data_IF_100546549547
#
_entry.id   IF_100546549547
#
_cell.length_a   1.000
_cell.length_b   1.000
_cell.length_c   1.000
_cell.angle_alpha   90.00
_cell.angle_beta   90.00
_cell.angle_gamma   90.00
#
_symmetry.space_group_name_H-M   'P 1'
#
loop_
_entity.id
_entity.type
_entity.pdbx_description
1 polymer ?
#
# COMPACT_ATOMS: atom_id res chain seq x y z
N UNK A 1 -41.62 -12.84 20.17
CA UNK A 1 -40.47 -12.92 21.36
C UNK A 1 -40.75 -11.79 21.83
N UNK A 2 -40.08 -11.64 23.39
CA UNK A 2 -40.62 -9.99 24.20
C UNK A 2 -39.28 -9.43 23.55
N UNK A 3 -39.74 -8.19 23.59
CA UNK A 3 -38.86 -7.17 23.37
C UNK A 3 -38.66 -6.11 24.18
N UNK A 4 -37.66 -5.98 25.29
CA UNK A 4 -38.05 -5.07 26.12
C UNK A 4 -37.16 -3.77 25.87
N UNK A 5 -37.86 -2.81 26.26
CA UNK A 5 -37.30 -1.15 25.89
C UNK A 5 -36.92 -0.41 27.46
N UNK A 6 -35.53 -0.61 27.13
CA UNK A 6 -34.90 0.67 28.52
C UNK A 6 -34.98 1.93 28.02
N UNK A 7 -35.95 2.43 28.63
CA UNK A 7 -35.06 4.21 28.80
C UNK A 7 -34.31 4.77 30.15
N UNK A 8 -33.20 5.48 30.09
CA UNK A 8 -32.65 5.91 31.18
C UNK A 8 -32.95 7.76 31.05
N UNK A 9 -33.07 8.20 31.97
CA UNK A 9 -33.28 9.32 32.05
C UNK A 9 -32.49 9.73 33.60
N UNK A 10 -31.25 10.42 33.48
CA UNK A 10 -30.15 10.32 34.33
C UNK A 10 -30.01 9.00 35.06
N UNK A 11 -29.90 9.13 36.19
CA UNK A 11 -28.98 7.76 36.86
C UNK A 11 -30.11 6.51 37.20
N UNK A 12 -31.41 6.51 36.91
CA UNK A 12 -32.23 5.76 36.85
C UNK A 12 -32.51 4.85 35.63
N UNK A 13 -33.04 3.59 35.40
CA UNK A 13 -33.49 3.15 34.34
C UNK A 13 -34.74 2.30 34.74
N UNK A 14 -35.72 2.70 33.86
CA UNK A 14 -37.16 1.81 33.43
C UNK A 14 -36.61 0.83 32.34
N UNK A 15 -37.80 -0.46 32.75
CA UNK A 15 -37.42 -1.27 31.66
C UNK A 15 -39.13 -1.48 31.73
N UNK A 16 -39.43 -1.77 30.44
CA UNK A 16 -41.14 -2.22 29.88
C UNK A 16 -40.71 -3.09 28.91
N UNK A 17 -41.68 -4.19 29.35
CA UNK A 17 -41.71 -5.38 28.86
C UNK A 17 -43.11 -5.32 27.59
N UNK A 18 -42.81 -5.19 26.43
CA UNK A 18 -44.07 -5.31 25.40
C UNK A 18 -43.76 -6.71 24.80
N UNK A 19 -45.33 -7.27 24.29
CA UNK A 19 -44.87 -8.51 23.76
C UNK A 19 -45.40 -8.37 22.45
N UNK A 20 -44.81 -8.79 21.41
CA UNK A 20 -45.27 -8.49 20.30
C UNK A 20 -46.74 -9.22 19.77
N UNK A 21 -47.73 -8.70 19.65
CA UNK A 21 -48.63 -9.30 18.91
C UNK A 21 -48.95 -9.81 17.31
N UNK A 22 -49.02 -11.02 16.94
CA UNK A 22 -48.88 -10.53 15.44
C UNK A 22 -50.15 -10.40 14.73
N UNK A 23 -50.94 -10.40 13.71
CA UNK A 23 -51.73 -10.11 12.90
C UNK A 23 -52.76 -10.89 12.39
N UNK A 24 -53.63 -11.96 13.01
CA UNK A 24 -54.94 -12.29 12.87
C UNK A 24 -55.42 -12.83 14.17
N UNK A 25 -56.26 -12.40 15.06
CA UNK A 25 -57.34 -13.23 15.79
C UNK A 25 -58.14 -12.43 15.99
N UNK A 26 -59.42 -12.54 15.90
CA UNK A 26 -60.59 -11.70 16.62
C UNK A 26 -61.11 -12.62 17.42
N UNK A 27 -61.40 -11.39 18.69
CA UNK A 27 -62.43 -11.76 19.81
C UNK A 27 -62.16 -10.43 20.52
N UNK A 28 -63.62 -10.03 20.52
CA UNK A 28 -64.75 -9.76 21.03
C UNK A 28 -64.36 -9.31 22.86
N UNK A 29 -64.42 -7.98 22.65
CA UNK A 29 -65.65 -7.27 24.33
C UNK A 29 -66.25 -6.21 24.50
N UNK A 30 -67.48 -6.47 24.00
CA UNK A 30 -68.56 -6.11 24.89
C UNK A 30 -68.17 -5.54 25.90
N UNK A 31 -68.90 -4.31 26.29
CA UNK A 31 -70.33 -3.54 26.76
C UNK A 31 -70.33 -2.14 26.89
N UNK A 32 -71.42 -1.62 25.93
CA UNK A 32 -72.06 -0.54 26.50
C UNK A 32 -73.28 -0.73 27.44
N UNK A 33 -73.10 -0.08 28.73
CA UNK A 33 -74.56 0.52 29.34
C UNK A 33 -74.60 1.75 30.10
N UNK A 34 -74.43 2.58 30.02
CA UNK A 34 -75.29 3.88 31.11
C UNK A 34 -76.62 3.61 30.99
N UNK A 35 -77.06 4.20 31.96
CA UNK A 35 -77.39 4.98 33.56
C UNK A 35 -78.21 4.28 33.99
N UNK A 36 -78.33 4.36 35.67
CA UNK A 36 -80.20 4.57 36.03
C UNK A 36 -80.32 5.90 37.10
N UNK A 37 -81.17 6.31 36.29
CA UNK A 37 -82.05 7.18 37.24
C UNK A 37 -81.99 8.26 38.48
N UNK A 38 -82.23 9.36 38.52
CA UNK A 38 -83.60 9.92 39.63
C UNK A 38 -82.84 11.57 39.24
N UNK A 39 -84.36 11.79 38.84
CA UNK A 39 -84.93 12.95 39.14
C UNK A 39 -86.24 13.33 39.19
N UNK A 40 -86.58 13.75 40.21
CA UNK A 40 -87.96 14.35 40.62
C UNK A 40 -88.24 15.46 41.36
N UNK A 41 -88.53 16.42 40.12
CA UNK A 41 -89.67 17.41 41.11
C UNK A 41 -89.84 18.39 40.26
N UNK A 42 -91.08 18.77 39.51
CA UNK A 42 -92.04 19.87 39.10
C UNK A 42 -91.19 21.06 39.07
N UNK A 43 -91.85 22.14 37.86
CA UNK A 43 -93.24 22.70 37.71
C UNK A 43 -93.03 22.78 36.45
N UNK A 44 -94.22 22.63 35.31
CA UNK A 44 -94.41 23.12 33.75
C UNK A 44 -95.64 23.57 34.11
N UNK A 45 -95.80 25.25 34.28
CA UNK A 45 -97.26 26.05 33.72
C UNK A 45 -97.22 26.80 31.94
N UNK A 46 -98.18 25.67 31.84
CA UNK A 46 -99.00 26.46 30.24
C UNK A 46 -98.58 27.50 29.46
N UNK A 47 -98.90 27.54 28.67
CA UNK A 47 -99.76 28.24 27.41
C UNK A 47 -100.07 27.34 26.34
N UNK A 48 -100.66 27.08 25.76
CA UNK A 48 -101.41 26.78 24.04
C UNK A 48 -100.86 27.73 22.83
N UNK A 49 -100.56 26.96 22.02
CA UNK A 49 -100.97 26.89 20.42
C UNK A 49 -100.48 28.16 19.42
N UNK A 50 -99.92 27.52 18.57
CA UNK A 50 -100.45 27.78 16.93
C UNK A 50 -99.98 26.63 16.03
N UNK A 51 -100.46 26.15 14.98
CA UNK A 51 -100.28 25.83 14.33
C UNK A 51 -99.53 26.46 12.94
N UNK A 52 -98.36 25.89 12.84
CA UNK A 52 -97.41 26.33 11.73
C UNK A 52 -96.53 25.26 10.38
N UNK A 53 -97.03 24.91 9.93
CA UNK A 53 -96.76 23.96 8.74
C UNK A 53 -95.32 23.87 8.57
N UNK A 54 -95.56 22.29 8.57
CA UNK A 54 -93.62 21.77 8.99
C UNK A 54 -93.32 21.48 7.73
N UNK A 55 -92.37 22.77 7.95
CA UNK A 55 -90.68 22.62 6.53
C UNK A 55 -90.26 21.15 7.21
N UNK A 56 -89.98 20.56 6.35
CA UNK A 56 -88.71 18.80 6.67
C UNK A 56 -87.54 19.76 7.80
N UNK A 57 -87.62 19.50 9.05
CA UNK A 57 -86.90 19.57 9.76
C UNK A 57 -85.65 18.88 9.68
N UNK A 58 -84.11 19.83 10.00
CA UNK A 58 -83.36 19.33 9.81
C UNK A 58 -82.41 17.96 9.50
N UNK A 59 -82.40 17.10 8.91
CA UNK A 59 -81.83 15.63 9.05
C UNK A 59 -81.10 15.65 10.05
N UNK A 60 -80.94 14.59 10.69
CA UNK A 60 -80.40 14.73 12.23
C UNK A 60 -78.49 13.70 12.09
N UNK A 61 -77.88 13.89 10.88
CA UNK A 61 -77.18 13.26 10.48
C UNK A 61 -75.89 14.60 9.57
N UNK A 62 -76.90 15.68 8.85
CA UNK A 62 -76.20 16.44 7.95
C UNK A 62 -75.65 17.96 8.66
N UNK A 63 -74.82 18.08 8.60
CA UNK A 63 -73.95 19.08 9.01
C UNK A 63 -74.77 20.52 8.60
N UNK A 64 -75.53 21.80 9.69
CA UNK A 64 -76.15 22.49 9.05
C UNK A 64 -74.74 23.35 8.03
N UNK A 65 -75.69 23.81 6.68
CA UNK A 65 -74.83 24.09 5.51
C UNK A 65 -73.82 25.02 5.89
N UNK A 66 -74.14 26.27 7.41
CA UNK A 66 -73.35 27.18 7.94
C UNK A 66 -71.88 26.76 8.36
N UNK A 67 -71.87 25.78 8.81
CA UNK A 67 -71.05 25.02 10.03
C UNK A 67 -69.98 24.44 9.17
N UNK A 68 -70.35 23.79 7.60
CA UNK A 68 -69.63 23.36 6.48
C UNK A 68 -69.25 24.50 5.99
N UNK A 69 -69.74 25.47 5.91
CA UNK A 69 -69.03 26.45 4.94
C UNK A 69 -68.03 27.37 6.28
N UNK A 70 -68.03 27.56 7.09
CA UNK A 70 -67.00 28.31 8.22
C UNK A 70 -65.95 27.26 8.45
N UNK A 71 -65.97 25.88 9.02
CA UNK A 71 -65.08 24.54 9.14
C UNK A 71 -64.08 24.61 7.81
N UNK A 72 -65.53 24.72 6.69
CA UNK A 72 -64.18 23.83 5.04
C UNK A 72 -63.80 25.32 4.78
N UNK A 73 -64.25 26.83 4.77
CA UNK A 73 -63.25 27.90 4.61
C UNK A 73 -62.46 28.22 5.48
N UNK A 74 -62.36 27.72 7.07
CA UNK A 74 -61.05 27.50 7.66
C UNK A 74 -60.25 26.92 7.14
N UNK A 75 -60.40 25.32 6.71
CA UNK A 75 -59.80 24.11 6.31
C UNK A 75 -59.47 24.92 4.87
N UNK A 76 -59.87 25.38 4.31
CA UNK A 76 -59.39 26.04 2.81
C UNK A 76 -57.72 26.90 3.08
N UNK A 77 -58.60 27.95 3.37
CA UNK A 77 -57.39 28.53 4.50
C UNK A 77 -56.54 28.03 4.61
N UNK A 78 -56.26 27.22 5.58
CA UNK A 78 -55.33 26.41 6.34
C UNK A 78 -54.33 25.43 5.07
N UNK A 79 -55.35 24.70 4.34
CA UNK A 79 -54.66 24.07 3.11
C UNK A 79 -54.01 25.11 2.24
N UNK A 80 -54.47 26.51 1.83
CA UNK A 80 -53.59 27.54 0.97
C UNK A 80 -52.32 27.53 1.89
N UNK A 81 -52.34 28.05 2.99
CA UNK A 81 -51.00 28.07 4.00
C UNK A 81 -50.27 26.97 3.88
N UNK A 82 -50.24 26.32 3.89
CA UNK A 82 -49.73 24.98 4.12
C UNK A 82 -49.11 24.55 2.83
N UNK A 83 -50.06 24.95 1.60
CA UNK A 83 -49.49 25.21 0.26
C UNK A 83 -48.31 25.96 -0.21
N UNK A 84 -48.33 27.09 0.29
CA UNK A 84 -47.51 28.34 0.22
C UNK A 84 -46.41 28.20 1.27
N UNK A 85 -46.64 27.96 2.25
CA UNK A 85 -45.90 27.69 3.17
C UNK A 85 -44.63 26.76 3.67
N UNK A 86 -45.75 25.79 4.11
CA UNK A 86 -45.10 24.08 4.62
C UNK A 86 -44.65 23.56 3.97
N UNK A 87 -45.02 23.45 2.48
CA UNK A 87 -45.01 22.43 1.32
C UNK A 87 -43.41 22.76 0.47
N UNK A 88 -43.39 24.13 0.45
CA UNK A 88 -42.26 24.27 -0.08
C UNK A 88 -41.22 24.03 0.84
N UNK A 89 -41.06 24.56 2.22
CA UNK A 89 -39.96 24.25 3.16
C UNK A 89 -39.59 23.34 3.54
N UNK A 90 -40.89 21.61 3.32
CA UNK A 90 -40.29 20.24 3.23
C UNK A 90 -39.74 20.24 2.24
N UNK A 91 -40.36 20.56 0.72
CA UNK A 91 -39.49 20.10 -0.47
C UNK A 91 -38.12 20.70 -0.55
N UNK A 92 -37.82 22.26 0.20
CA UNK A 92 -36.62 22.31 0.35
C UNK A 92 -35.46 21.46 0.70
N UNK A 93 -36.34 21.41 2.67
CA UNK A 93 -35.56 20.30 3.13
C UNK A 93 -34.97 18.60 2.82
N UNK A 94 -35.97 18.32 2.00
CA UNK A 94 -35.87 16.89 1.34
C UNK A 94 -34.17 17.48 -0.25
N UNK A 95 -35.19 18.27 -0.86
CA UNK A 95 -33.90 18.75 -1.83
C UNK A 95 -32.05 18.88 -1.05
N UNK A 96 -32.36 19.37 -0.13
CA UNK A 96 -31.43 19.74 -0.06
C UNK A 96 -30.52 18.60 0.69
N UNK A 97 -31.08 17.32 1.41
CA UNK A 97 -30.77 16.24 1.68
C UNK A 97 -30.58 15.18 0.53
N UNK A 98 -31.13 15.36 -0.57
CA UNK A 98 -30.45 14.50 -1.87
C UNK A 98 -29.36 14.81 -2.59
N UNK A 99 -29.23 16.77 -2.60
CA UNK A 99 -28.18 17.26 -2.73
C UNK A 99 -27.05 16.95 -1.82
N UNK A 100 -26.94 17.16 -0.58
CA UNK A 100 -25.80 16.42 0.11
C UNK A 100 -25.46 15.15 -0.25
N UNK A 101 -26.16 14.47 0.08
CA UNK A 101 -25.97 12.73 -0.56
C UNK A 101 -25.52 12.54 -1.62
N UNK A 102 -25.59 13.19 -2.95
CA UNK A 102 -25.21 13.01 -3.90
C UNK A 102 -23.82 13.97 -4.16
N UNK A 103 -23.97 14.72 -3.58
CA UNK A 103 -22.14 15.62 -3.31
C UNK A 103 -20.86 14.93 -2.21
N UNK A 104 -21.89 14.30 -1.38
CA UNK A 104 -21.31 13.29 -0.66
C UNK A 104 -20.51 12.28 -0.92
N UNK A 105 -21.36 11.79 -1.78
CA UNK A 105 -20.90 10.26 -2.74
C UNK A 105 -20.02 10.95 -3.61
N UNK A 106 -20.34 11.89 -4.30
CA UNK A 106 -19.29 12.23 -5.18
C UNK A 106 -18.19 12.90 -4.97
N UNK A 107 -17.98 13.58 -4.02
CA UNK A 107 -16.75 13.68 -2.94
C UNK A 107 -15.99 12.31 -2.44
N UNK A 108 -16.45 11.71 -2.13
CA UNK A 108 -15.87 10.41 -1.57
C UNK A 108 -15.19 9.54 -2.56
N UNK A 109 -15.86 9.58 -3.78
CA UNK A 109 -15.38 8.96 -5.22
C UNK A 109 -14.37 10.01 -6.12
N UNK A 110 -14.23 11.30 -5.98
CA UNK A 110 -13.53 12.10 -6.02
C UNK A 110 -12.01 11.59 -5.31
N UNK A 111 -12.18 11.72 -4.11
CA UNK A 111 -10.97 11.41 -3.02
C UNK A 111 -10.58 10.00 -3.02
N UNK A 112 -11.02 8.70 -3.58
CA UNK A 112 -10.69 7.52 -3.60
C UNK A 112 -10.07 7.42 -5.14
N UNK A 113 -10.75 8.18 -6.08
CA UNK A 113 -9.83 8.14 -6.92
C UNK A 113 -8.63 8.68 -7.01
N UNK A 114 -8.41 9.53 -6.60
CA UNK A 114 -7.17 10.64 -6.07
C UNK A 114 -6.55 9.84 -5.41
N UNK A 115 -6.69 9.27 -4.70
CA UNK A 115 -5.92 8.63 -3.51
C UNK A 115 -5.14 7.60 -4.47
N UNK A 116 -6.12 6.98 -5.41
CA UNK A 116 -5.85 5.90 -6.19
C UNK A 116 -4.58 6.42 -6.90
N UNK A 117 -4.80 7.21 -7.49
CA UNK A 117 -3.75 7.95 -8.64
C UNK A 117 -2.91 8.43 -8.13
N UNK A 118 -2.66 8.59 -6.78
CA UNK A 118 -1.28 9.53 -6.21
C UNK A 118 -0.65 7.37 -5.67
N UNK A 119 -1.12 6.61 -5.31
CA UNK A 119 -0.77 4.96 -5.40
C UNK A 119 -0.30 4.64 -6.60
N UNK A 120 -0.63 4.92 -7.91
CA UNK A 120 -0.28 4.43 -9.02
C UNK A 120 0.89 5.36 -9.13
N UNK A 121 0.66 6.55 -9.42
CA UNK A 121 2.09 7.15 -9.45
C UNK A 121 3.72 7.31 -8.44
N UNK A 122 3.08 6.67 -7.01
CA UNK A 122 3.90 6.31 -6.32
C UNK A 122 4.62 4.88 -6.82
N UNK A 123 3.86 4.07 -7.14
CA UNK A 123 4.19 2.58 -7.80
C UNK A 123 5.14 2.45 -9.04
N UNK A 124 4.75 3.45 -9.76
CA UNK A 124 5.43 3.53 -10.78
C UNK A 124 6.81 4.19 -10.93
N UNK A 125 7.15 5.60 -9.47
CA UNK A 125 8.65 5.93 -9.33
C UNK A 125 8.73 4.74 -8.53
N UNK A 126 8.40 4.00 -7.92
CA UNK A 126 9.14 2.69 -7.10
C UNK A 126 9.71 2.04 -8.07
N UNK A 127 8.96 1.70 -9.23
CA UNK A 127 9.45 0.85 -10.61
C UNK A 127 10.49 1.20 -10.89
N UNK A 128 10.55 2.67 -11.43
CA UNK A 128 11.49 3.58 -12.27
C UNK A 128 13.09 3.56 -10.99
N UNK A 129 12.96 3.73 -9.73
CA UNK A 129 13.72 3.55 -9.25
C UNK A 129 14.61 2.16 -8.81
N UNK A 130 13.57 1.15 -8.69
CA UNK A 130 14.18 -0.47 -9.08
C UNK A 130 14.80 -0.36 -10.29
N UNK A 131 14.32 0.20 -11.52
CA UNK A 131 14.82 0.12 -12.69
C UNK A 131 16.02 0.17 -12.92
N UNK A 132 16.44 1.91 -12.13
CA UNK A 132 17.73 2.51 -12.35
C UNK A 132 18.51 1.70 -11.64
N UNK A 133 18.26 1.33 -10.76
CA UNK A 133 19.11 0.81 -9.32
C UNK A 133 19.81 -0.34 -9.80
N UNK A 134 18.81 -1.39 -10.42
CA UNK A 134 19.29 -2.22 -11.48
C UNK A 134 20.62 -2.05 -12.42
N UNK A 135 20.34 -0.96 -13.45
CA UNK A 135 20.91 -0.88 -14.53
C UNK A 135 22.34 -0.17 -13.52
N UNK A 136 22.27 0.81 -12.37
CA UNK A 136 23.39 1.08 -12.00
C UNK A 136 24.16 0.05 -11.12
N UNK A 137 23.72 -0.99 -10.99
CA UNK A 137 24.18 -2.11 -10.22
C UNK A 137 25.17 -2.98 -11.38
N UNK A 138 24.16 -2.93 -12.56
CA UNK A 138 24.79 -4.03 -13.59
C UNK A 138 26.05 -3.02 -14.75
N UNK A 139 26.13 -1.84 -14.34
CA UNK A 139 26.97 -0.65 -14.81
C UNK A 139 28.11 -0.87 -14.25
N UNK A 140 27.74 -0.68 -12.80
CA UNK A 140 28.92 -1.00 -11.52
C UNK A 140 29.74 -2.23 -11.92
N UNK A 141 28.85 -3.30 -12.52
CA UNK A 141 29.50 -4.86 -12.30
C UNK A 141 30.40 -4.76 -13.31
N UNK A 142 29.78 -3.92 -14.95
CA UNK A 142 30.88 -4.03 -16.25
C UNK A 142 32.01 -3.43 -15.70
N UNK A 143 31.69 -2.39 -15.27
CA UNK A 143 33.34 -1.79 -14.86
C UNK A 143 34.16 -2.31 -13.85
N UNK A 144 33.59 -3.17 -12.75
CA UNK A 144 34.22 -3.71 -12.01
C UNK A 144 35.14 -4.92 -12.64
N UNK A 145 34.48 -5.58 -13.66
CA UNK A 145 34.90 -7.11 -14.00
C UNK A 145 35.73 -6.37 -15.38
N UNK A 146 36.09 -4.55 -15.96
CA UNK A 146 36.42 -4.41 -17.02
C UNK A 146 37.91 -4.37 -16.33
N UNK A 147 37.81 -3.62 -15.10
CA UNK A 147 39.09 -3.22 -14.15
C UNK A 147 39.80 -4.36 -13.81
N UNK A 148 39.09 -5.51 -13.28
CA UNK A 148 39.38 -6.75 -12.94
C UNK A 148 40.86 -7.56 -14.04
N UNK A 149 39.77 -7.23 -15.42
CA UNK A 149 40.50 -8.20 -16.73
C UNK A 149 41.45 -6.79 -17.20
N UNK A 150 41.80 -5.88 -16.93
CA UNK A 150 42.86 -5.18 -17.20
C UNK A 150 43.72 -4.83 -15.78
N UNK A 151 43.71 -5.34 -14.61
CA UNK A 151 44.92 -5.06 -13.70
C UNK A 151 44.79 -6.86 -13.82
N UNK A 152 44.62 -7.44 -13.90
CA UNK A 152 44.67 -9.37 -14.27
C UNK A 152 45.80 -9.07 -15.54
N UNK A 153 45.33 -8.49 -16.63
CA UNK A 153 46.46 -8.33 -17.80
C UNK A 153 47.65 -6.98 -17.68
N UNK A 154 48.15 -6.23 -16.89
CA UNK A 154 49.14 -5.82 -16.36
C UNK A 154 49.94 -6.39 -15.55
N UNK A 155 49.36 -6.83 -13.93
CA UNK A 155 50.01 -7.85 -13.19
C UNK A 155 50.47 -9.10 -14.25
N UNK A 156 49.82 -9.91 -15.26
CA UNK A 156 49.86 -11.17 -15.49
C UNK A 156 51.47 -10.55 -16.52
N UNK A 157 51.61 -9.95 -17.06
CA UNK A 157 52.89 -8.93 -17.78
C UNK A 157 53.59 -8.61 -17.07
N UNK A 158 53.44 -8.32 -15.35
CA UNK A 158 54.58 -7.98 -14.79
C UNK A 158 55.36 -9.10 -14.18
N UNK A 159 54.50 -9.88 -14.12
CA UNK A 159 54.88 -11.72 -14.07
C UNK A 159 55.94 -11.55 -15.07
N UNK A 160 54.95 -12.22 -16.18
CA UNK A 160 56.14 -12.25 -17.43
C UNK A 160 57.40 -11.84 -17.78
N UNK A 161 57.30 -10.47 -17.20
CA UNK A 161 58.66 -9.74 -17.32
C UNK A 161 59.39 -10.31 -16.54
N UNK A 162 58.72 -10.08 -15.01
CA UNK A 162 60.20 -10.47 -13.75
C UNK A 162 60.69 -12.22 -13.86
N UNK A 163 59.91 -12.70 -14.54
CA UNK A 163 60.26 -14.62 -14.68
C UNK A 163 61.57 -14.21 -16.19
N UNK A 164 60.86 -13.55 -17.11
CA UNK A 164 62.36 -13.44 -17.90
C UNK A 164 63.37 -12.87 -17.37
N UNK A 165 63.34 -11.49 -16.97
CA UNK A 165 64.43 -10.92 -16.00
C UNK A 165 65.25 -11.65 -15.30
N UNK A 166 64.16 -12.39 -14.37
CA UNK A 166 65.00 -13.99 -13.73
C UNK A 166 65.82 -14.95 -14.30
N UNK A 167 65.13 -15.64 -15.05
CA UNK A 167 65.66 -16.35 -16.28
C UNK A 167 67.07 -15.68 -16.74
N UNK A 168 67.15 -14.50 -17.22
CA UNK A 168 68.47 -14.15 -17.93
C UNK A 168 69.12 -13.69 -16.77
N UNK A 169 69.23 -13.18 -15.75
CA UNK A 169 69.90 -13.22 -14.38
C UNK A 169 70.59 -14.62 -14.09
N UNK A 170 70.08 -15.30 -14.06
CA UNK A 170 70.29 -17.17 -13.88
C UNK A 170 71.03 -17.35 -14.83
N UNK A 171 70.65 -17.42 -16.48
CA UNK A 171 72.10 -17.55 -16.75
C UNK A 171 73.23 -17.00 -17.18
N UNK A 172 73.17 -15.56 -17.07
CA UNK A 172 74.02 -14.49 -16.74
C UNK A 172 75.05 -15.34 -15.62
N UNK A 173 74.32 -16.06 -14.49
CA UNK A 173 74.90 -16.06 -13.27
C UNK A 173 75.43 -17.53 -13.48
N UNK A 174 75.29 -18.76 -14.22
CA UNK A 174 75.32 -20.44 -14.62
C UNK A 174 76.88 -20.26 -15.86
N UNK A 175 76.50 -18.74 -16.69
CA UNK A 175 78.03 -18.40 -17.44
C UNK A 175 79.09 -18.08 -16.46
N UNK A 176 78.94 -17.10 -15.84
CA UNK A 176 79.89 -16.32 -14.78
C UNK A 176 80.46 -17.72 -13.75
N UNK A 177 79.79 -18.90 -13.25
CA UNK A 177 80.24 -19.44 -12.71
C UNK A 177 80.91 -20.58 -13.41
N UNK A 178 80.68 -20.92 -14.77
CA UNK A 178 81.22 -21.71 -16.02
C UNK A 178 82.50 -21.27 -16.11
N UNK A 179 82.58 -19.79 -16.19
CA UNK A 179 84.01 -18.93 -16.80
C UNK A 179 85.11 -19.55 -15.81
N UNK A 180 84.38 -18.75 -14.34
CA UNK A 180 84.99 -19.28 -13.05
C UNK A 180 85.93 -20.31 -12.96
N UNK A 181 84.94 -21.96 -13.13
CA UNK A 181 85.41 -23.05 -12.70
C UNK A 181 86.89 -23.57 -14.54
N UNK A 182 86.20 -23.21 -15.22
CA UNK A 182 86.92 -23.33 -16.56
C UNK A 182 88.62 -22.57 -15.86
N UNK A 183 88.78 -20.91 -15.54
CA UNK A 183 89.52 -20.53 -15.03
C UNK A 183 90.22 -21.67 -13.95
N UNK A 184 89.53 -22.15 -12.73
CA UNK A 184 90.34 -22.40 -11.84
C UNK A 184 90.74 -24.09 -12.12
N UNK A 185 89.89 -24.48 -12.87
CA UNK A 185 90.49 -25.91 -13.55
C UNK A 185 91.49 -26.21 -14.10
N UNK A 186 91.84 -24.80 -15.41
CA UNK A 186 92.92 -24.42 -15.99
C UNK A 186 94.32 -23.82 -15.55
N UNK A 187 94.09 -23.27 -14.31
CA UNK A 187 95.44 -23.04 -12.94
C UNK A 187 95.45 -24.01 -12.59
N UNK A 188 94.58 -25.14 -12.13
CA UNK A 188 95.05 -26.83 -11.22
C UNK A 188 95.74 -27.60 -11.90
N UNK A 189 95.36 -27.65 -13.21
CA UNK A 189 95.91 -28.20 -14.62
C UNK A 189 97.29 -28.18 -14.90
N UNK A 190 96.96 -26.50 -14.95
CA UNK A 190 98.75 -26.28 -15.60
C UNK A 190 100.01 -26.46 -14.31
N UNK A 191 99.63 -26.35 -12.97
CA UNK A 191 100.18 -26.93 -11.96
C UNK A 191 100.17 -28.14 -12.02
N UNK A 192 99.41 -29.18 -12.37
CA UNK A 192 99.43 -30.56 -12.06
C UNK A 192 100.07 -30.95 -12.88
N UNK A 193 100.61 -30.65 -14.30
CA UNK A 193 101.10 -30.42 -15.17
C UNK A 193 102.56 -29.77 -15.06
N UNK A 194 102.99 -28.84 -14.81
CA UNK A 194 104.71 -28.27 -14.50
C UNK A 194 105.15 -28.97 -13.35
N UNK A 195 104.07 -29.59 -12.26
CA UNK A 195 104.89 -30.41 -11.53
C UNK A 195 105.43 -32.20 -11.82
N UNK A 196 104.58 -32.40 -13.19
CA UNK A 196 104.69 -33.86 -13.26
C UNK A 196 105.82 -33.38 -14.47
N UNK A 197 106.05 -32.51 -15.36
CA UNK A 197 107.34 -32.07 -16.48
C UNK A 197 108.28 -31.98 -15.75
N UNK A 198 108.11 -30.81 -15.12
CA UNK A 198 109.25 -30.00 -14.74
C UNK A 198 109.51 -28.61 -15.23
N UNK A 199 108.22 -28.41 -16.43
CA UNK A 199 108.17 -27.40 -16.88
C UNK A 199 107.02 -26.62 -17.07
N UNK A 200 106.96 -25.19 -17.09
CA UNK A 200 105.69 -24.61 -17.19
C UNK A 200 104.93 -24.49 -18.55
N UNK A 201 103.42 -25.56 -18.58
CA UNK A 201 103.31 -25.84 -19.94
C UNK A 201 102.28 -24.43 -20.42
N UNK A 202 102.49 -24.31 -21.95
CA UNK A 202 101.52 -23.21 -22.21
C UNK A 202 100.61 -22.98 -22.38
N UNK A 203 99.93 -21.85 -21.30
CA UNK A 203 98.63 -21.40 -20.58
C UNK A 203 97.47 -21.22 -22.01
N UNK A 204 97.51 -20.98 -22.94
CA UNK A 204 96.54 -21.03 -24.25
C UNK A 204 96.52 -22.40 -24.60
N UNK A 205 97.36 -22.80 -24.89
CA UNK A 205 97.10 -24.61 -25.10
C UNK A 205 96.27 -25.46 -24.12
N UNK A 206 96.47 -24.89 -22.83
CA UNK A 206 95.91 -25.44 -21.23
C UNK A 206 94.39 -25.12 -21.23
N UNK A 207 93.85 -23.62 -21.48
CA UNK A 207 93.08 -23.57 -21.33
C UNK A 207 92.17 -23.74 -22.72
N UNK A 208 92.65 -24.01 -23.88
CA UNK A 208 91.97 -24.52 -25.32
C UNK A 208 91.65 -25.92 -24.84
N UNK A 209 92.46 -27.14 -24.17
CA UNK A 209 92.05 -27.82 -23.87
C UNK A 209 90.79 -28.83 -22.70
N UNK A 210 90.94 -27.45 -22.00
CA UNK A 210 90.06 -27.68 -20.42
C UNK A 210 88.78 -26.79 -21.49
N UNK A 211 88.71 -25.91 -22.10
CA UNK A 211 87.29 -25.47 -22.46
C UNK A 211 86.92 -26.40 -23.60
N UNK A 212 87.96 -27.13 -24.20
CA UNK A 212 87.27 -28.38 -25.41
C UNK A 212 86.60 -29.34 -24.22
N UNK A 213 86.94 -29.82 -23.34
CA UNK A 213 86.88 -31.09 -22.41
C UNK A 213 85.62 -30.66 -22.19
N UNK A 214 85.33 -29.48 -21.07
CA UNK A 214 84.10 -28.99 -20.62
C UNK A 214 83.32 -28.66 -21.27
N UNK A 215 83.25 -28.46 -23.07
CA UNK A 215 81.98 -28.19 -23.69
C UNK A 215 81.79 -29.42 -24.46
N UNK A 216 82.23 -30.83 -25.10
CA UNK A 216 82.00 -31.93 -24.50
C UNK A 216 81.67 -32.53 -23.65
N UNK A 217 81.72 -32.01 -22.51
CA UNK A 217 80.88 -32.32 -21.92
C UNK A 217 79.09 -32.09 -21.31
N UNK A 218 79.19 -30.98 -21.45
CA UNK A 218 77.67 -29.71 -21.38
C UNK A 218 76.56 -30.18 -22.97
N UNK A 219 77.71 -31.10 -23.47
CA UNK A 219 76.44 -31.57 -24.56
C UNK A 219 76.05 -32.96 -24.59
N UNK A 220 76.05 -33.56 -23.29
CA UNK A 220 75.57 -34.45 -23.78
C UNK A 220 74.01 -35.06 -22.04
#
# INVERSE_FOLDING_TARGET
>A
MLTAVVTQSGSAFTVHLVATVPPNSTAEQTTSSEPMLLAANEVASVTATAEETIKPGPSPIAPELKEVAWGGGSFVVFAVLMRFVLFPRLKKGMDARYAGIRADHEGADATRAEAKAEVAGYEAQLAGVKAEAAAHIDAARQTLEAERAARLEVVGAEIAQHRAAATAENDAARAAVQSQIESAVADVSGRAIELAVGKRPDATVVARVVADVMGAGVSR
#
